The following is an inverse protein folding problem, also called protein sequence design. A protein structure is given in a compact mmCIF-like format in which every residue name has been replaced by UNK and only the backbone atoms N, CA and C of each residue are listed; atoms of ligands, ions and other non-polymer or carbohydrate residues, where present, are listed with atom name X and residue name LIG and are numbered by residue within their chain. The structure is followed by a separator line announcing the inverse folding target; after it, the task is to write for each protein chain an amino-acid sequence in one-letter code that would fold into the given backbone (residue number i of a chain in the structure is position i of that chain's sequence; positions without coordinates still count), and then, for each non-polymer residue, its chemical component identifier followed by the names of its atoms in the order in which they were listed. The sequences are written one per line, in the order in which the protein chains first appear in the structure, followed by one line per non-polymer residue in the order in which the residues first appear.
data_IF_875090790997
#
_entry.id   IF_875090790997
#
_cell.length_a   1.000
_cell.length_b   1.000
_cell.length_c   1.000
_cell.angle_alpha   90.00
_cell.angle_beta   90.00
_cell.angle_gamma   90.00
#
_symmetry.space_group_name_H-M   'P 1'
#
loop_
_entity.id
_entity.type
_entity.pdbx_description
1 polymer ?
#
# COMPACT_ATOMS: atom_id res chain seq x y z
N UNK A 1 39.80 -0.49 39.54
CA UNK A 1 39.26 1.52 39.76
C UNK A 1 38.94 1.98 38.51
N UNK A 2 38.43 1.85 37.53
CA UNK A 2 36.80 1.15 37.49
C UNK A 2 36.10 1.04 36.51
N UNK A 3 35.80 -0.36 36.09
CA UNK A 3 34.26 -0.96 36.21
C UNK A 3 33.19 0.34 35.61
N UNK A 4 32.63 -0.49 34.57
CA UNK A 4 31.36 -0.78 34.41
C UNK A 4 30.16 0.41 34.64
N UNK A 5 29.35 0.85 33.38
CA UNK A 5 28.33 0.82 33.59
C UNK A 5 27.27 1.20 32.12
N UNK A 6 26.31 0.75 32.17
CA UNK A 6 25.25 0.40 31.09
C UNK A 6 24.10 1.72 30.93
N UNK A 7 24.05 2.09 29.39
CA UNK A 7 22.79 2.33 29.01
C UNK A 7 22.77 2.71 27.42
N UNK A 8 21.85 1.35 27.80
CA UNK A 8 20.68 1.20 26.92
C UNK A 8 19.55 2.37 26.61
N UNK A 9 19.41 2.96 25.77
CA UNK A 9 17.85 3.91 25.37
C UNK A 9 18.06 4.52 24.01
N UNK A 10 17.56 4.74 23.05
CA UNK A 10 16.80 5.77 22.06
C UNK A 10 17.81 6.24 20.99
N UNK A 11 16.84 6.32 20.05
CA UNK A 11 16.87 6.98 18.69
C UNK A 11 17.63 8.48 18.76
N UNK A 12 18.89 8.80 18.56
CA UNK A 12 19.79 9.63 18.27
C UNK A 12 19.59 9.91 16.82
N UNK A 13 18.40 10.91 16.15
CA UNK A 13 18.38 11.36 14.84
C UNK A 13 18.71 12.66 14.87
N UNK A 14 19.63 13.37 14.63
CA UNK A 14 20.30 14.35 15.02
C UNK A 14 19.67 15.58 13.53
N UNK A 15 19.46 16.10 14.93
CA UNK A 15 18.36 17.78 13.86
C UNK A 15 19.17 18.02 13.07
N UNK A 16 18.66 18.69 12.01
CA UNK A 16 19.18 19.50 11.19
C UNK A 16 17.93 20.71 10.90
N UNK A 17 18.04 21.66 10.80
CA UNK A 17 16.87 22.89 11.12
C UNK A 17 16.02 22.93 9.74
N UNK A 18 14.92 22.87 9.45
CA UNK A 18 13.68 23.17 8.99
C UNK A 18 13.61 23.05 7.20
N UNK A 19 13.24 22.22 6.76
CA UNK A 19 12.41 22.31 5.95
C UNK A 19 10.79 21.38 6.36
N UNK A 20 9.93 22.20 5.84
CA UNK A 20 8.29 21.88 6.51
C UNK A 20 7.94 20.68 6.38
N UNK A 21 7.25 19.82 6.38
CA UNK A 21 6.18 18.45 6.07
C UNK A 21 5.98 17.76 5.42
N UNK A 22 5.50 16.37 5.44
CA UNK A 22 4.46 16.12 4.99
C UNK A 22 3.93 15.09 6.04
N UNK A 23 2.78 15.14 6.56
CA UNK A 23 1.06 15.82 6.25
C UNK A 23 0.59 14.68 6.16
N UNK A 24 -0.59 14.15 6.69
CA UNK A 24 -1.14 13.32 6.36
C UNK A 24 -1.55 13.61 5.11
N UNK A 25 -0.93 12.65 4.17
CA UNK A 25 -1.16 12.98 2.30
C UNK A 25 -2.72 12.23 2.49
N UNK A 26 -3.49 12.86 2.31
CA UNK A 26 -4.76 12.03 1.69
C UNK A 26 -4.35 11.87 0.40
N UNK A 27 -4.08 10.05 0.57
CA UNK A 27 -3.48 9.31 -0.56
C UNK A 27 -4.98 9.42 -1.42
N UNK A 28 -4.54 10.23 -2.80
CA UNK A 28 -6.23 9.95 -3.83
C UNK A 28 -5.61 9.13 -4.52
N UNK A 29 -6.41 7.91 -4.45
CA UNK A 29 -6.28 7.25 -5.82
C UNK A 29 -7.18 7.65 -7.27
N UNK A 30 -6.88 7.67 -7.90
CA UNK A 30 -7.34 7.95 -9.46
C UNK A 30 -8.12 6.99 -9.94
N UNK A 31 -7.69 5.36 -9.83
CA UNK A 31 -7.84 4.34 -10.32
C UNK A 31 -8.33 3.26 -9.67
N UNK A 32 -8.83 3.51 -8.92
CA UNK A 32 -9.45 3.09 -7.37
C UNK A 32 -10.42 3.86 -7.10
N UNK A 33 -11.86 2.76 -7.40
CA UNK A 33 -13.37 3.69 -6.84
C UNK A 33 -13.86 2.78 -6.16
N UNK A 34 -14.66 2.91 -4.74
CA UNK A 34 -15.19 2.29 -3.79
C UNK A 34 -16.43 2.83 -4.10
N UNK A 35 -17.63 2.04 -4.24
CA UNK A 35 -19.13 2.45 -4.89
C UNK A 35 -19.68 1.08 -3.49
N UNK A 36 -20.65 1.53 -2.61
CA UNK A 36 -21.51 0.48 -1.95
C UNK A 36 -22.28 -0.30 -2.49
N UNK A 37 -22.67 0.00 -4.19
CA UNK A 37 -22.99 -0.51 -5.05
C UNK A 37 -22.44 -1.67 -5.65
N UNK A 38 -21.30 -1.94 -5.88
CA UNK A 38 -20.41 -2.63 -6.63
C UNK A 38 -19.54 -3.19 -5.57
N UNK A 39 -19.41 -4.79 -5.80
CA UNK A 39 -18.81 -5.67 -5.35
C UNK A 39 -18.76 -5.18 -3.49
N UNK A 40 -19.92 -4.90 -2.86
CA UNK A 40 -20.41 -5.26 -2.10
C UNK A 40 -19.40 -3.85 -0.99
N UNK A 41 -18.98 -2.85 -1.68
CA UNK A 41 -18.40 -1.45 -1.04
C UNK A 41 -16.91 -1.80 -1.38
N UNK A 42 -16.45 -3.18 -1.68
CA UNK A 42 -14.97 -3.03 -1.94
C UNK A 42 -14.22 -2.44 -3.12
N UNK A 43 -13.21 -2.00 -2.22
CA UNK A 43 -12.50 -1.38 -3.27
C UNK A 43 -12.01 -2.04 -5.01
N UNK A 44 -12.23 -1.18 -5.91
CA UNK A 44 -12.15 -1.80 -7.58
C UNK A 44 -11.66 -0.86 -8.24
N UNK A 45 -11.41 -1.36 -9.40
CA UNK A 45 -10.46 -0.47 -10.12
C UNK A 45 -11.40 -0.28 -11.19
N UNK A 46 -11.31 1.53 -11.56
CA UNK A 46 -11.73 2.29 -12.37
C UNK A 46 -13.48 2.08 -12.42
N UNK A 47 -13.97 1.61 -11.45
CA UNK A 47 -15.26 1.17 -11.48
C UNK A 47 -15.77 -0.13 -11.81
N UNK A 48 -14.82 -0.64 -12.39
CA UNK A 48 -15.42 -2.05 -12.92
C UNK A 48 -15.57 -2.56 -11.68
N UNK A 49 -16.10 -4.19 -11.88
CA UNK A 49 -16.60 -5.30 -11.29
C UNK A 49 -15.22 -6.15 -10.85
N UNK A 50 -14.00 -5.33 -10.90
CA UNK A 50 -12.56 -6.44 -10.60
C UNK A 50 -12.20 -5.41 -9.24
N UNK A 51 -12.22 -6.12 -8.21
CA UNK A 51 -11.77 -5.71 -7.10
C UNK A 51 -10.42 -5.60 -6.96
N UNK A 52 -9.60 -5.10 -6.41
CA UNK A 52 -8.13 -4.33 -5.93
C UNK A 52 -7.64 -5.70 -5.15
N UNK A 53 -7.95 -6.35 -4.41
CA UNK A 53 -7.96 -7.75 -4.01
C UNK A 53 -8.02 -8.82 -4.69
N UNK A 54 -8.62 -8.96 -5.79
CA UNK A 54 -8.20 -9.82 -6.64
C UNK A 54 -7.05 -9.52 -7.42
N UNK A 55 -6.56 -8.61 -8.15
CA UNK A 55 -5.27 -7.93 -8.54
C UNK A 55 -4.50 -8.35 -7.81
N UNK A 56 -3.93 -8.02 -6.23
CA UNK A 56 -2.88 -8.70 -5.28
C UNK A 56 -3.29 -10.15 -5.05
N UNK A 57 -4.45 -10.81 -5.38
CA UNK A 57 -4.31 -12.04 -5.20
C UNK A 57 -3.66 -12.48 -6.07
N UNK A 58 -3.74 -12.25 -7.73
CA UNK A 58 -2.90 -13.12 -8.79
C UNK A 58 -1.71 -12.94 -8.43
N UNK A 59 -1.53 -11.09 -8.33
CA UNK A 59 -0.04 -10.94 -7.96
C UNK A 59 0.83 -11.88 -7.08
N UNK A 60 0.09 -12.09 -6.15
CA UNK A 60 0.57 -12.94 -4.94
C UNK A 60 0.56 -14.53 -5.18
N UNK A 61 -0.36 -14.96 -5.92
CA UNK A 61 -0.43 -16.16 -6.54
C UNK A 61 1.10 -16.53 -7.50
N UNK A 62 1.93 -15.30 -8.05
CA UNK A 62 3.08 -15.40 -8.67
C UNK A 62 2.53 -15.06 -10.18
N UNK A 63 1.32 -14.72 -10.87
CA UNK A 63 1.52 -13.74 -12.15
C UNK A 63 1.79 -13.08 -12.22
N UNK A 64 2.58 -13.05 -13.91
CA UNK A 64 3.01 -11.25 -13.82
C UNK A 64 2.57 -10.89 -14.35
N UNK A 65 3.04 -9.42 -14.90
CA UNK A 65 1.89 -7.69 -14.97
C UNK A 65 1.54 -8.03 -16.49
N UNK A 66 2.14 -8.91 -17.01
CA UNK A 66 2.13 -9.20 -18.44
C UNK A 66 1.17 -10.12 -18.95
N UNK A 67 1.23 -11.34 -18.07
CA UNK A 67 -0.14 -12.63 -18.33
C UNK A 67 -1.33 -12.23 -18.02
N UNK A 68 -1.16 -10.69 -16.86
CA UNK A 68 -2.49 -10.59 -16.16
C UNK A 68 -3.12 -9.58 -17.23
N UNK A 69 -1.99 -8.79 -17.84
CA UNK A 69 -2.80 -7.77 -18.99
C UNK A 69 -3.27 -8.43 -20.68
N UNK A 70 -2.83 -10.05 -20.55
CA UNK A 70 -3.02 -10.72 -21.93
C UNK A 70 -4.30 -11.25 -21.39
N UNK A 71 -4.61 -11.89 -20.09
CA UNK A 71 -5.59 -12.47 -19.54
C UNK A 71 -6.90 -11.59 -19.02
N UNK A 72 -6.74 -10.11 -18.77
CA UNK A 72 -7.22 -8.94 -18.79
C UNK A 72 -7.06 -7.90 -19.80
N UNK A 73 -7.37 -7.94 -20.86
CA UNK A 73 -7.31 -6.56 -22.19
C UNK A 73 -7.77 -5.46 -21.55
N UNK A 74 -8.67 -5.29 -20.99
CA UNK A 74 -9.28 -4.22 -20.13
C UNK A 74 -8.06 -3.78 -18.92
N UNK A 75 -7.62 -3.71 -18.55
CA UNK A 75 -6.47 -3.61 -17.71
C UNK A 75 -5.37 -3.03 -18.31
N UNK A 76 -4.65 -1.51 -17.41
CA UNK A 76 -3.60 -1.14 -17.83
C UNK A 76 -2.84 -1.41 -16.70
N UNK A 77 -1.30 -1.32 -17.23
CA UNK A 77 -0.37 -1.17 -16.37
C UNK A 77 -0.66 -0.25 -15.11
N UNK A 78 -1.45 0.92 -15.36
CA UNK A 78 -1.47 2.13 -14.51
C UNK A 78 -2.20 1.38 -12.98
N UNK A 79 -2.98 0.69 -13.55
CA UNK A 79 -4.11 -0.74 -12.60
C UNK A 79 -3.41 -1.14 -11.49
N UNK A 80 -2.21 -1.70 -11.69
CA UNK A 80 -1.39 -2.34 -11.37
C UNK A 80 -0.59 -1.74 -10.28
N UNK A 81 -0.39 -0.35 -11.07
CA UNK A 81 0.66 -0.03 -10.14
C UNK A 81 -0.28 0.67 -9.27
N UNK A 82 -0.93 1.06 -9.11
CA UNK A 82 -1.87 2.18 -8.06
C UNK A 82 -2.65 0.85 -7.34
N UNK A 83 -2.71 -0.16 -7.52
CA UNK A 83 -3.24 -1.50 -6.73
C UNK A 83 -2.25 -2.02 -5.92
N UNK A 84 -1.17 -2.08 -6.31
CA UNK A 84 0.19 -1.76 -5.40
C UNK A 84 0.44 -0.59 -4.30
N UNK A 85 0.08 0.48 -4.76
CA UNK A 85 0.25 1.61 -3.61
C UNK A 85 -1.10 1.37 -2.70
N UNK A 86 -2.23 1.52 -3.43
CA UNK A 86 -3.00 0.84 -2.15
C UNK A 86 -2.73 -0.17 -1.14
N UNK A 87 -2.30 -1.16 -1.57
CA UNK A 87 -1.83 -2.05 -0.42
C UNK A 87 -1.10 -1.85 0.27
N UNK A 88 -0.06 -0.87 -0.30
CA UNK A 88 1.65 -0.61 0.71
C UNK A 88 0.50 0.25 1.88
N UNK A 89 -0.17 1.47 1.34
CA UNK A 89 -1.11 2.23 1.96
C UNK A 89 -2.05 1.88 3.44
N UNK A 90 -2.48 0.51 3.18
CA UNK A 90 -3.25 -0.36 3.87
C UNK A 90 -2.53 -0.84 4.77
N UNK A 91 -1.24 -1.70 3.90
CA UNK A 91 -0.29 -2.44 5.16
C UNK A 91 0.68 -1.76 5.91
N UNK A 92 0.54 -0.03 5.86
CA UNK A 92 0.84 1.20 6.87
C UNK A 92 0.09 1.10 7.94
N UNK A 93 -0.90 1.44 7.79
CA UNK A 93 -2.40 2.09 8.43
C UNK A 93 -2.31 0.78 9.55
N UNK A 94 -2.58 -0.56 8.90
CA UNK A 94 -2.76 -1.81 9.80
C UNK A 94 -1.48 -2.43 10.39
N UNK A 95 -1.02 -2.41 11.48
CA UNK A 95 -0.39 -3.38 12.26
C UNK A 95 -1.16 -4.84 12.90
N UNK A 96 -0.27 -5.40 12.41
CA UNK A 96 -0.76 -6.92 12.40
C UNK A 96 0.34 -7.50 13.69
N UNK A 97 -0.22 -8.03 14.66
CA UNK A 97 0.25 -8.97 16.30
C UNK A 97 0.44 -10.23 15.18
N UNK A 98 1.91 -10.82 14.79
CA UNK A 98 2.06 -11.91 14.89
C UNK A 98 2.17 -12.82 15.95
N UNK A 99 1.12 -13.61 16.44
CA UNK A 99 1.20 -14.61 17.85
C UNK A 99 1.92 -15.93 16.97
#
# INVERSE_FOLDING_TARGET
MAQDDIVRHGRDVIECGNCAVSGVNAMVFQRITVDPEVCGGKPCIRGMRFPVSRLLGLLAAGETHESILDSYPYLEPEDIQEALRYAAFLADEEIVEFA
#
